data_IF_315780574832
#
_entry.id   IF_315780574832
#
_cell.length_a   1.000
_cell.length_b   1.000
_cell.length_c   1.000
_cell.angle_alpha   90.00
_cell.angle_beta   90.00
_cell.angle_gamma   90.00
#
_symmetry.space_group_name_H-M   'P 1'
#
loop_
_entity.id
_entity.type
_entity.pdbx_description
1 polymer ?
#
# COMPACT_ATOMS: atom_id res chain seq x y z
N UNK A 1 1.83 13.43 29.15
CA UNK A 1 1.92 13.01 27.94
C UNK A 1 1.53 11.28 28.05
N UNK A 2 0.51 10.77 27.01
CA UNK A 2 0.14 9.28 26.57
C UNK A 2 1.28 8.23 26.49
N UNK A 3 1.57 6.94 27.10
CA UNK A 3 2.98 6.55 27.06
C UNK A 3 2.44 5.97 25.41
N UNK A 4 3.59 5.66 24.73
CA UNK A 4 3.43 5.21 23.49
C UNK A 4 2.39 3.62 23.65
N UNK A 5 1.76 3.01 22.21
CA UNK A 5 1.42 2.01 22.22
C UNK A 5 1.92 0.98 22.15
N UNK A 6 3.55 1.11 22.00
CA UNK A 6 4.24 -0.10 21.94
C UNK A 6 4.83 -0.66 23.39
N UNK A 7 5.14 0.65 24.26
CA UNK A 7 5.22 0.41 25.20
C UNK A 7 4.34 -0.26 26.13
N UNK A 8 3.11 -0.39 26.62
CA UNK A 8 1.68 -0.72 26.26
C UNK A 8 1.31 -2.27 26.39
N UNK A 9 2.06 -2.32 24.76
CA UNK A 9 2.00 -3.72 24.27
C UNK A 9 2.76 -4.55 24.57
N UNK A 10 4.40 -4.17 24.96
CA UNK A 10 5.70 -4.67 25.54
C UNK A 10 5.18 -4.99 27.29
N UNK A 11 4.46 -3.77 27.87
CA UNK A 11 4.07 -4.28 29.32
C UNK A 11 3.15 -5.43 29.30
N UNK A 12 2.44 -5.36 28.52
CA UNK A 12 1.29 -6.38 28.62
C UNK A 12 1.83 -8.02 28.02
N UNK A 13 2.88 -7.74 26.52
CA UNK A 13 3.34 -9.29 26.64
C UNK A 13 4.03 -10.08 27.73
N UNK A 14 4.79 -9.30 28.67
CA UNK A 14 5.56 -9.75 29.66
C UNK A 14 5.13 -10.63 30.77
N UNK A 15 3.74 -10.45 30.65
CA UNK A 15 3.23 -11.15 31.67
C UNK A 15 2.60 -12.27 31.26
N UNK A 16 1.91 -12.72 29.52
CA UNK A 16 1.84 -13.61 29.11
C UNK A 16 2.76 -15.29 29.07
N UNK A 17 2.04 -15.95 29.47
CA UNK A 17 3.11 -17.54 28.61
C UNK A 17 3.54 -17.26 27.45
N UNK A 18 5.20 -18.13 27.75
CA UNK A 18 5.63 -17.73 26.50
C UNK A 18 4.77 -18.63 25.00
N UNK A 19 3.75 -19.53 25.33
CA UNK A 19 3.07 -20.08 24.49
C UNK A 19 2.18 -18.71 23.48
N UNK A 20 1.71 -18.04 24.40
CA UNK A 20 0.32 -16.74 24.03
C UNK A 20 1.96 -15.72 23.00
N UNK A 21 3.15 -15.12 24.01
CA UNK A 21 4.08 -14.39 23.59
C UNK A 21 4.43 -14.93 21.96
N UNK A 22 4.35 -16.38 21.82
CA UNK A 22 4.99 -16.27 20.47
C UNK A 22 3.62 -16.33 19.56
N UNK A 23 2.57 -16.50 19.62
CA UNK A 23 1.27 -16.00 19.39
C UNK A 23 0.90 -14.93 18.95
N UNK A 24 1.24 -13.84 19.61
CA UNK A 24 1.87 -12.20 19.51
C UNK A 24 2.48 -11.98 18.51
N UNK A 25 3.45 -12.39 18.35
CA UNK A 25 4.97 -12.64 17.19
C UNK A 25 4.93 -12.73 16.20
N UNK A 26 3.75 -14.15 16.21
CA UNK A 26 3.16 -13.99 14.91
C UNK A 26 1.94 -13.52 14.05
N UNK A 27 1.57 -12.99 15.01
CA UNK A 27 0.24 -12.02 14.46
C UNK A 27 0.79 -10.88 13.86
N UNK A 28 1.70 -10.13 15.01
CA UNK A 28 2.39 -9.04 14.03
C UNK A 28 3.40 -8.71 12.99
N UNK A 29 3.96 -10.08 12.95
CA UNK A 29 4.59 -10.81 11.54
C UNK A 29 3.53 -10.85 10.37
N UNK A 30 2.54 -11.52 10.32
CA UNK A 30 1.34 -11.68 9.89
C UNK A 30 0.97 -10.57 8.96
N UNK A 31 0.51 -8.96 10.32
CA UNK A 31 0.42 -7.34 10.09
C UNK A 31 1.26 -7.27 8.99
N UNK A 32 2.75 -7.46 9.14
CA UNK A 32 3.54 -6.92 8.51
C UNK A 32 3.32 -6.84 7.11
N UNK A 33 3.23 -8.18 7.12
CA UNK A 33 3.20 -8.99 5.63
C UNK A 33 2.05 -7.92 4.95
N UNK A 34 0.68 -8.11 5.44
CA UNK A 34 -0.86 -7.61 4.65
C UNK A 34 -0.96 -6.07 4.63
N UNK A 35 0.02 -5.37 5.00
CA UNK A 35 0.40 -3.87 4.89
C UNK A 35 0.76 -4.05 3.79
N UNK A 36 0.70 -3.66 2.44
CA UNK A 36 1.10 -2.81 1.17
C UNK A 36 2.32 -2.40 1.53
N UNK A 37 3.40 -3.34 1.12
CA UNK A 37 5.00 -2.14 1.02
C UNK A 37 4.71 -1.70 0.03
N UNK A 38 4.93 -0.38 -0.28
CA UNK A 38 5.43 0.75 -1.47
C UNK A 38 6.97 0.30 -1.81
N UNK A 39 7.44 0.19 -3.51
CA UNK A 39 8.51 0.18 -3.93
C UNK A 39 8.85 1.66 -3.12
N UNK A 40 10.12 2.37 -3.18
CA UNK A 40 10.77 3.18 -3.22
C UNK A 40 10.95 3.89 -4.64
N UNK A 41 10.52 5.33 -4.61
CA UNK A 41 10.48 5.88 -5.85
C UNK A 41 11.63 5.89 -6.64
N UNK A 42 12.97 5.81 -6.49
CA UNK A 42 13.92 5.49 -6.92
C UNK A 42 14.28 4.47 -7.43
N UNK A 43 13.34 3.21 -7.21
CA UNK A 43 13.45 1.71 -8.22
C UNK A 43 12.40 2.06 -9.70
N UNK A 44 11.42 3.02 -8.99
CA UNK A 44 11.18 3.64 -10.52
C UNK A 44 11.72 4.00 -11.63
N UNK A 45 12.46 4.93 -11.12
CA UNK A 45 13.29 6.13 -12.21
C UNK A 45 13.60 4.88 -13.60
N UNK A 46 14.32 3.22 -13.48
CA UNK A 46 14.06 2.12 -13.82
C UNK A 46 13.35 2.28 -15.39
N UNK A 47 11.97 2.65 -14.87
CA UNK A 47 10.78 2.47 -16.03
C UNK A 47 10.27 4.30 -16.67
N UNK A 48 11.18 5.09 -16.38
CA UNK A 48 11.01 6.41 -16.74
C UNK A 48 11.58 6.49 -18.62
N UNK A 49 10.85 7.02 -19.08
CA UNK A 49 10.36 7.01 -20.55
C UNK A 49 10.35 5.81 -21.30
N UNK A 50 9.96 4.55 -20.34
CA UNK A 50 9.29 3.31 -21.29
C UNK A 50 7.99 3.44 -22.05
N UNK A 51 7.02 4.36 -21.61
CA UNK A 51 6.51 5.26 -22.77
C UNK A 51 6.94 5.70 -23.89
N UNK A 52 6.40 5.16 -24.95
CA UNK A 52 7.05 5.86 -26.24
C UNK A 52 5.86 6.67 -26.48
N UNK A 53 6.87 7.53 -27.49
CA UNK A 53 5.87 8.72 -27.56
C UNK A 53 4.52 8.41 -28.42
N UNK A 54 4.48 7.53 -29.45
CA UNK A 54 3.20 7.22 -30.23
C UNK A 54 2.17 6.74 -29.04
N UNK A 55 2.71 5.55 -27.89
CA UNK A 55 2.04 5.32 -27.24
C UNK A 55 1.55 6.05 -25.83
N UNK A 56 2.21 7.17 -25.74
CA UNK A 56 1.58 8.20 -25.15
C UNK A 56 0.53 9.00 -25.69
N UNK A 57 0.74 9.32 -27.01
CA UNK A 57 -0.33 9.84 -27.75
C UNK A 57 -1.20 9.48 -27.85
N UNK A 58 -1.64 7.98 -28.41
CA UNK A 58 -2.30 7.30 -28.21
C UNK A 58 -3.36 7.06 -26.89
N UNK A 59 -2.39 6.88 -25.18
CA UNK A 59 -2.88 7.08 -24.47
C UNK A 59 -3.55 8.44 -24.25
N UNK A 60 -2.91 9.75 -24.76
CA UNK A 60 -3.72 10.92 -24.35
C UNK A 60 -5.11 10.87 -25.38
N UNK A 61 -4.93 10.63 -26.72
CA UNK A 61 -6.02 10.77 -27.49
C UNK A 61 -7.50 9.98 -26.95
N UNK A 62 -7.30 8.75 -26.13
CA UNK A 62 -8.38 8.26 -25.26
C UNK A 62 -8.63 8.67 -24.14
N UNK A 63 -7.75 9.60 -22.86
CA UNK A 63 -8.31 10.25 -22.21
C UNK A 63 -9.27 11.16 -23.13
N UNK A 64 -8.54 12.03 -23.74
CA UNK A 64 -9.60 13.44 -24.80
C UNK A 64 -11.04 12.64 -24.96
N UNK A 65 -11.15 11.69 -25.41
CA UNK A 65 -12.12 11.54 -26.45
C UNK A 65 -13.24 10.75 -24.66
N UNK A 66 -12.43 10.55 -23.85
CA UNK A 66 -13.56 9.35 -23.13
C UNK A 66 -13.60 10.06 -21.60
N UNK A 67 -12.94 11.12 -21.09
CA UNK A 67 -12.69 11.96 -19.74
C UNK A 67 -14.36 12.68 -19.83
N UNK A 68 -14.64 12.62 -18.90
CA UNK A 68 -15.97 13.29 -18.08
C UNK A 68 -17.04 12.84 -19.56
N UNK A 69 -16.96 12.41 -20.29
CA UNK A 69 -18.09 11.50 -21.00
C UNK A 69 -19.07 10.96 -20.39
N UNK A 70 -20.16 11.64 -19.98
CA UNK A 70 -21.10 10.84 -19.20
C UNK A 70 -22.40 10.13 -20.51
N UNK A 71 -22.77 8.92 -20.47
CA UNK A 71 -24.27 8.94 -21.35
C UNK A 71 -25.09 8.89 -20.78
N UNK A 72 -25.89 10.39 -20.50
CA UNK A 72 -26.99 10.06 -19.14
C UNK A 72 -28.45 9.20 -19.92
N UNK A 73 -27.90 8.41 -21.09
CA UNK A 73 -29.08 7.16 -21.39
C UNK A 73 -28.14 6.25 -20.83
N UNK A 74 -27.03 5.65 -20.78
CA UNK A 74 -26.92 4.81 -20.01
C UNK A 74 -27.22 3.87 -18.46
N UNK A 75 -28.32 4.13 -17.97
CA UNK A 75 -28.92 4.36 -17.08
C UNK A 75 -30.54 3.91 -16.76
#
# INVERSE_FOLDING_TARGET
MDRPIVDKVVEQLKDLPQELQWRVLEFTRALARSTPRGVPGQELLRFAGAISPDDAKLMREAIERGCEQVDANEW
#
